data_IF_538354063313
#
_entry.id   IF_538354063313
#
_cell.length_a   1.000
_cell.length_b   1.000
_cell.length_c   1.000
_cell.angle_alpha   90.00
_cell.angle_beta   90.00
_cell.angle_gamma   90.00
#
_symmetry.space_group_name_H-M   'P 1'
#
loop_
_entity.id
_entity.type
_entity.pdbx_description
1 polymer ?
#
# COMPACT_ATOMS: atom_id res chain seq x y z
N UNK A 1 -1.37 -4.69 -10.72
CA UNK A 1 -1.23 -6.22 -10.52
C UNK A 1 -1.98 -6.57 -9.23
N UNK A 2 -2.84 -6.36 -8.33
CA UNK A 2 -2.92 -6.70 -6.88
C UNK A 2 -4.30 -6.43 -6.87
N UNK A 3 -5.32 -6.39 -8.08
CA UNK A 3 -6.89 -6.05 -7.83
C UNK A 3 -7.30 -7.71 -7.88
N UNK A 4 -6.76 -9.17 -7.80
CA UNK A 4 -7.27 -10.22 -7.59
C UNK A 4 -7.31 -10.83 -6.27
N UNK A 5 -6.50 -9.91 -5.21
CA UNK A 5 -6.40 -10.11 -3.62
C UNK A 5 -6.78 -9.61 -3.01
N UNK A 6 -7.38 -8.45 -3.85
CA UNK A 6 -8.29 -7.31 -2.89
C UNK A 6 -9.67 -7.98 -2.74
N UNK A 7 -10.36 -8.75 -3.94
CA UNK A 7 -10.93 -8.87 -3.86
C UNK A 7 -11.68 -10.50 -2.61
N UNK A 8 -10.93 -11.28 -2.18
CA UNK A 8 -10.98 -11.89 -0.97
C UNK A 8 -10.65 -11.74 0.24
N UNK A 9 -10.02 -10.75 0.35
CA UNK A 9 -9.71 -9.79 1.17
C UNK A 9 -10.68 -8.86 1.54
N UNK A 10 -11.18 -8.22 0.88
CA UNK A 10 -12.16 -6.89 1.23
C UNK A 10 -13.49 -7.72 1.00
N UNK A 11 -13.84 -8.68 0.79
CA UNK A 11 -15.44 -8.93 -0.12
C UNK A 11 -16.14 -8.25 -0.81
N UNK A 12 -14.73 -7.18 -2.14
CA UNK A 12 -15.42 -6.35 -3.19
C UNK A 12 -14.84 -6.77 -4.18
N UNK A 13 -16.32 -7.21 -5.18
CA UNK A 13 -15.53 -7.11 -6.26
C UNK A 13 -14.73 -6.31 -7.25
N UNK A 14 -13.29 -6.18 -8.31
CA UNK A 14 -12.79 -5.54 -8.70
C UNK A 14 -14.00 -4.72 -9.71
N UNK A 15 -14.13 -3.39 -9.74
CA UNK A 15 -15.03 -2.69 -10.89
C UNK A 15 -15.30 -3.46 -11.96
N UNK A 16 -13.58 -3.85 -12.95
CA UNK A 16 -13.35 -4.45 -13.80
C UNK A 16 -14.26 -6.12 -14.07
N UNK A 17 -14.65 -6.58 -12.74
CA UNK A 17 -15.20 -7.68 -12.78
C UNK A 17 -16.92 -7.53 -12.77
N UNK A 18 -17.27 -6.31 -12.52
CA UNK A 18 -19.16 -5.84 -12.64
C UNK A 18 -19.58 -6.12 -14.16
N UNK A 19 -18.95 -5.99 -14.87
CA UNK A 19 -19.33 -6.01 -16.61
C UNK A 19 -19.05 -6.99 -17.13
N UNK A 20 -17.93 -8.07 -16.37
CA UNK A 20 -18.21 -9.53 -16.98
C UNK A 20 -19.10 -10.58 -15.84
N UNK A 21 -20.39 -10.04 -15.59
CA UNK A 21 -21.06 -11.18 -14.86
C UNK A 21 -21.95 -11.23 -15.89
N UNK A 22 -22.55 -10.47 -16.88
CA UNK A 22 -23.69 -10.89 -17.90
C UNK A 22 -23.23 -12.08 -18.54
N UNK A 23 -22.46 -12.49 -18.54
CA UNK A 23 -22.55 -13.63 -19.97
C UNK A 23 -22.87 -15.41 -19.65
N UNK A 24 -22.63 -15.39 -18.81
CA UNK A 24 -22.85 -17.45 -18.59
C UNK A 24 -23.92 -17.55 -17.26
N UNK A 25 -25.29 -17.63 -17.18
CA UNK A 25 -26.25 -18.58 -16.58
C UNK A 25 -25.70 -19.70 -16.37
N UNK A 26 -25.07 -19.99 -15.20
CA UNK A 26 -24.23 -21.37 -14.65
C UNK A 26 -25.23 -21.93 -13.73
N UNK A 27 -25.64 -23.20 -13.74
CA UNK A 27 -26.88 -23.31 -12.55
C UNK A 27 -26.04 -24.45 -11.69
N UNK A 28 -26.38 -24.44 -10.28
CA UNK A 28 -25.95 -24.74 -9.10
C UNK A 28 -25.23 -23.59 -8.26
N UNK A 29 -24.96 -24.18 -6.90
CA UNK A 29 -24.39 -22.82 -5.85
C UNK A 29 -23.14 -22.70 -6.21
N UNK A 30 -22.36 -21.77 -6.94
CA UNK A 30 -21.25 -20.94 -7.06
C UNK A 30 -20.78 -20.16 -5.78
N UNK A 31 -19.69 -19.93 -5.92
CA UNK A 31 -19.12 -18.71 -5.34
C UNK A 31 -19.49 -17.74 -6.24
N UNK A 32 -20.03 -16.54 -5.97
CA UNK A 32 -19.50 -15.45 -6.97
C UNK A 32 -18.51 -14.97 -6.81
N UNK A 33 -17.01 -15.01 -6.24
CA UNK A 33 -15.96 -14.70 -6.78
C UNK A 33 -15.23 -16.09 -5.76
N UNK A 34 -13.59 -15.88 -5.59
CA UNK A 34 -12.66 -16.17 -4.59
C UNK A 34 -13.32 -15.53 -3.61
N UNK A 35 -13.41 -16.79 -1.94
CA UNK A 35 -13.82 -16.20 -0.90
C UNK A 35 -13.02 -16.67 -0.42
N UNK A 36 -12.55 -15.85 0.67
CA UNK A 36 -11.98 -16.61 1.88
C UNK A 36 -12.39 -16.55 3.57
N UNK A 37 -12.91 -17.79 3.45
CA UNK A 37 -13.72 -17.52 5.20
C UNK A 37 -13.33 -16.75 6.42
N UNK A 38 -14.65 -16.03 7.09
CA UNK A 38 -13.47 -15.13 8.28
C UNK A 38 -12.41 -15.39 8.46
N UNK A 39 -12.67 -17.31 9.19
CA UNK A 39 -11.52 -17.30 9.94
C UNK A 39 -10.11 -17.41 9.16
N UNK A 40 -9.99 -17.68 7.50
CA UNK A 40 -9.06 -17.81 7.00
C UNK A 40 -8.60 -16.50 6.95
N UNK A 41 -9.22 -15.43 6.27
CA UNK A 41 -9.02 -13.94 6.46
C UNK A 41 -8.53 -12.98 7.97
N UNK A 42 -8.71 -14.20 9.09
CA UNK A 42 -8.61 -13.36 10.46
C UNK A 42 -6.74 -14.04 10.47
N UNK A 43 -6.60 -15.68 9.92
CA UNK A 43 -5.30 -16.08 9.97
C UNK A 43 -4.04 -15.40 8.91
N UNK A 44 -4.91 -14.66 7.89
CA UNK A 44 -3.90 -13.94 6.51
C UNK A 44 -3.70 -12.83 7.36
N UNK A 45 -4.45 -12.10 8.00
CA UNK A 45 -3.62 -10.78 8.69
C UNK A 45 -2.68 -10.89 10.11
N UNK A 46 -3.44 -12.08 10.75
CA UNK A 46 -2.69 -12.62 11.70
C UNK A 46 -0.95 -12.71 11.17
N UNK A 47 -0.78 -13.09 10.34
CA UNK A 47 0.56 -14.19 9.41
C UNK A 47 1.12 -12.91 8.84
N UNK A 48 0.15 -11.50 8.68
CA UNK A 48 0.79 -10.16 7.51
C UNK A 48 1.83 -9.36 8.48
N UNK A 49 0.33 -9.39 9.71
CA UNK A 49 1.27 -8.47 11.16
C UNK A 49 2.70 -9.11 11.53
N UNK A 50 2.38 -10.38 11.91
CA UNK A 50 3.39 -11.32 11.87
C UNK A 50 5.04 -11.26 11.20
N UNK A 51 4.90 -11.27 10.08
CA UNK A 51 5.91 -11.09 9.16
C UNK A 51 6.36 -9.49 9.17
N UNK A 52 5.48 -8.65 8.93
CA UNK A 52 5.95 -7.34 8.89
C UNK A 52 6.73 -7.04 10.09
N UNK A 53 6.64 -7.49 11.29
CA UNK A 53 7.16 -7.64 12.53
C UNK A 53 8.64 -8.79 12.61
N UNK A 54 8.63 -9.44 11.94
CA UNK A 54 9.66 -10.40 11.75
C UNK A 54 10.63 -9.36 10.89
N UNK A 55 10.21 -9.19 9.73
CA UNK A 55 11.23 -8.43 8.88
C UNK A 55 11.67 -6.39 9.58
N UNK A 56 10.75 -6.02 10.42
CA UNK A 56 11.38 -5.05 11.36
C UNK A 56 12.47 -5.50 11.96
N UNK A 57 12.93 -6.60 11.89
CA UNK A 57 14.28 -7.18 13.11
C UNK A 57 14.78 -7.33 12.38
N UNK A 58 14.86 -7.82 10.91
CA UNK A 58 15.70 -8.51 9.92
C UNK A 58 17.11 -7.09 9.94
N UNK A 59 18.01 -7.93 9.60
CA UNK A 59 19.62 -7.21 8.97
C UNK A 59 19.24 -5.94 7.92
N UNK A 60 20.05 -4.77 8.63
CA UNK A 60 20.46 -3.97 7.70
C UNK A 60 20.22 -4.35 5.97
N UNK A 61 21.07 -5.58 5.72
CA UNK A 61 21.64 -6.06 4.22
C UNK A 61 20.02 -5.61 2.92
N UNK A 62 19.20 -6.49 3.98
CA UNK A 62 17.91 -6.38 3.67
C UNK A 62 16.66 -5.25 3.08
N UNK A 63 17.35 -4.23 2.94
CA UNK A 63 16.89 -2.61 3.74
C UNK A 63 15.61 -2.62 2.53
N UNK A 64 15.94 -2.35 1.11
CA UNK A 64 15.40 -2.61 0.10
C UNK A 64 13.67 -3.41 0.10
N UNK A 65 14.25 -4.95 0.19
CA UNK A 65 13.43 -5.48 0.35
C UNK A 65 12.33 -5.75 1.42
N UNK A 66 12.97 -5.06 2.15
CA UNK A 66 12.31 -4.99 4.00
C UNK A 66 11.31 -4.05 3.81
N UNK A 67 11.40 -2.60 3.11
CA UNK A 67 11.15 -1.30 2.64
C UNK A 67 9.61 -1.47 1.94
N UNK A 68 9.89 -2.33 0.89
CA UNK A 68 8.72 -2.49 -0.41
C UNK A 68 8.11 -3.49 0.38
N UNK A 69 8.28 -4.98 1.42
CA UNK A 69 7.22 -5.15 1.95
C UNK A 69 6.64 -4.61 2.92
N UNK A 70 7.35 -3.96 3.57
CA UNK A 70 6.91 -3.05 4.88
C UNK A 70 5.54 -2.13 4.02
N UNK A 71 6.05 -1.09 3.25
CA UNK A 71 4.99 -0.42 2.11
C UNK A 71 3.59 -1.48 2.00
N UNK A 72 3.70 -2.49 1.56
CA UNK A 72 3.05 -3.73 0.73
C UNK A 72 1.82 -4.25 2.16
N UNK A 73 2.94 -4.52 3.21
CA UNK A 73 2.52 -5.10 4.28
C UNK A 73 1.39 -4.17 4.82
N UNK A 74 1.58 -2.72 4.87
CA UNK A 74 0.96 -1.58 5.56
C UNK A 74 -0.65 -1.01 4.42
N UNK A 75 -0.54 -1.38 3.43
CA UNK A 75 -1.31 -0.98 2.62
C UNK A 75 -2.73 -1.98 2.49
N UNK A 76 -2.07 -3.43 2.90
CA UNK A 76 -3.01 -4.23 3.02
C UNK A 76 -3.82 -4.16 4.54
N UNK A 77 -2.85 -4.41 5.31
CA UNK A 77 -3.73 -4.16 6.56
C UNK A 77 -4.52 -3.07 6.73
N UNK A 78 -4.31 -2.03 6.21
CA UNK A 78 -5.34 -0.88 5.88
C UNK A 78 -6.86 -1.54 5.44
N UNK A 79 -6.78 -2.39 5.02
CA UNK A 79 -8.20 -3.21 4.63
C UNK A 79 -8.62 -4.20 5.99
N UNK A 80 -8.21 -4.43 6.98
CA UNK A 80 -8.39 -5.10 7.84
C UNK A 80 -8.84 -4.37 9.17
N UNK A 81 -10.15 -4.52 8.74
CA UNK A 81 -11.35 -3.47 10.35
C UNK A 81 -11.29 -4.18 11.56
N UNK A 82 -10.45 -4.88 11.90
CA UNK A 82 -10.67 -5.46 13.33
C UNK A 82 -9.78 -4.74 14.13
N UNK A 83 -10.36 -4.65 15.36
CA UNK A 83 -9.32 -3.67 16.20
C UNK A 83 -7.66 -4.11 16.45
N UNK A 84 -7.67 -5.10 16.33
CA UNK A 84 -6.52 -5.63 16.33
C UNK A 84 -5.40 -4.83 15.35
N UNK A 85 -5.43 -5.06 14.08
CA UNK A 85 -5.20 -4.39 13.06
C UNK A 85 -4.99 -2.39 13.13
N UNK A 86 -5.97 -2.28 13.79
CA UNK A 86 -5.84 -0.65 14.26
C UNK A 86 -4.85 -0.39 15.45
N UNK A 87 -4.79 -1.06 16.17
CA UNK A 87 -3.96 -0.90 17.20
C UNK A 87 -2.73 -1.49 16.61
N UNK A 88 -2.35 -2.61 15.80
CA UNK A 88 -0.94 -2.54 15.22
C UNK A 88 -0.56 -1.66 14.45
N UNK A 89 -1.17 -0.71 14.03
CA UNK A 89 -0.76 0.10 12.97
C UNK A 89 -0.71 1.22 13.40
N UNK A 90 -1.41 1.68 14.37
CA UNK A 90 -0.71 2.48 15.80
C UNK A 90 0.84 2.89 16.26
N UNK A 91 0.69 1.49 16.41
CA UNK A 91 1.91 0.99 16.77
C UNK A 91 2.99 0.98 16.23
N UNK A 92 3.12 0.60 15.07
CA UNK A 92 3.64 0.89 13.74
C UNK A 92 3.89 1.99 13.36
N UNK A 93 3.07 3.17 13.36
CA UNK A 93 3.36 4.69 13.01
C UNK A 93 4.63 5.07 14.30
N UNK A 94 4.17 4.62 15.42
CA UNK A 94 4.88 5.18 16.47
C UNK A 94 6.09 4.91 16.38
N UNK A 95 6.36 3.75 16.12
CA UNK A 95 7.77 2.90 15.70
C UNK A 95 8.47 3.80 14.90
N UNK A 96 7.86 3.75 13.57
CA UNK A 96 8.38 4.78 12.91
C UNK A 96 8.56 5.75 12.84
N UNK A 97 7.64 6.65 13.57
CA UNK A 97 8.12 8.08 14.12
C UNK A 97 9.31 8.37 14.57
N UNK A 98 9.58 7.52 15.81
CA UNK A 98 10.66 6.96 16.84
C UNK A 98 11.72 7.37 15.52
N UNK A 99 11.86 5.81 14.73
CA UNK A 99 13.09 5.44 14.27
C UNK A 99 13.09 6.51 13.03
N UNK A 100 12.55 6.97 12.48
CA UNK A 100 12.23 7.79 10.89
C UNK A 100 13.04 9.09 11.02
N UNK A 101 13.86 9.25 9.96
CA UNK A 101 14.53 10.51 9.67
C UNK A 101 13.70 11.45 9.27
N UNK A 102 14.41 12.49 8.89
CA UNK A 102 13.49 13.58 8.21
C UNK A 102 12.82 13.06 7.11
N UNK A 103 11.04 13.38 6.88
CA UNK A 103 10.33 12.78 6.32
C UNK A 103 10.73 13.97 4.82
N UNK A 104 10.98 15.46 4.55
CA UNK A 104 11.68 16.08 4.04
C UNK A 104 12.27 15.66 2.82
N UNK A 105 13.07 14.78 3.23
CA UNK A 105 13.56 13.56 2.11
C UNK A 105 13.50 12.75 1.87
N UNK A 106 13.57 11.96 0.92
CA UNK A 106 13.41 10.55 -0.06
C UNK A 106 14.34 9.69 0.96
N UNK A 107 13.18 8.37 0.91
CA UNK A 107 13.99 7.23 1.68
C UNK A 107 13.22 5.88 1.19
N UNK A 108 13.68 5.03 1.39
CA UNK A 108 12.51 3.08 0.62
C UNK A 108 11.90 3.41 1.98
N UNK A 109 11.61 3.99 3.25
CA UNK A 109 11.16 3.55 4.32
C UNK A 109 9.82 4.90 4.25
N UNK A 110 9.96 5.71 3.20
CA UNK A 110 8.75 7.06 3.05
C UNK A 110 7.63 6.32 2.45
N UNK A 111 7.96 5.42 1.43
CA UNK A 111 6.21 4.76 1.22
C UNK A 111 5.60 3.79 2.53
N UNK A 112 6.74 3.52 2.84
CA UNK A 112 6.09 2.90 4.15
C UNK A 112 5.27 3.55 5.40
N UNK A 113 5.47 5.05 5.54
CA UNK A 113 5.17 6.35 6.49
C UNK A 113 4.05 6.56 6.08
N UNK A 114 4.10 6.58 4.37
CA UNK A 114 2.46 6.88 3.75
C UNK A 114 1.70 5.94 3.69
N UNK A 115 2.10 4.31 3.58
CA UNK A 115 0.48 3.59 4.27
C UNK A 115 0.31 3.47 5.20
N UNK A 116 1.18 3.58 6.18
CA UNK A 116 0.71 3.50 7.45
C UNK A 116 -0.24 4.63 8.17
N UNK A 117 0.33 5.98 7.17
CA UNK A 117 -1.14 7.29 7.91
C UNK A 117 -1.89 7.14 7.09
N UNK A 118 -2.03 6.46 5.72
CA UNK A 118 -3.35 6.34 5.13
C UNK A 118 -4.17 5.43 5.74
N UNK A 119 -3.59 4.15 5.91
CA UNK A 119 -4.25 2.96 6.66
C UNK A 119 -4.90 3.64 8.39
N UNK A 120 -4.21 4.54 8.91
CA UNK A 120 -5.00 5.10 10.13
C UNK A 120 -6.02 6.34 9.85
N UNK A 121 -5.77 6.76 8.68
CA UNK A 121 -7.06 7.75 8.13
C UNK A 121 -8.32 6.92 7.82
N UNK A 122 -7.99 5.65 7.55
CA UNK A 122 -9.22 4.69 6.37
C UNK A 122 -9.71 4.18 8.56
N UNK A 123 -8.99 4.13 9.49
CA UNK A 123 -9.19 3.68 10.71
C UNK A 123 -9.89 4.59 11.40
N UNK A 124 -10.75 6.10 10.97
CA UNK A 124 -11.27 7.26 11.78
C UNK A 124 -9.76 7.78 12.46
N UNK A 125 -8.67 8.09 12.27
CA UNK A 125 -7.58 8.85 12.46
C UNK A 125 -6.65 9.52 11.50
N UNK A 126 -7.17 10.83 11.13
CA UNK A 126 -6.96 11.62 10.48
C UNK A 126 -5.64 12.16 10.50
N UNK A 127 -5.12 12.42 11.88
CA UNK A 127 -4.02 13.60 12.07
C UNK A 127 -2.67 12.92 11.47
N UNK A 128 -2.15 11.77 11.86
CA UNK A 128 -0.94 11.15 11.07
C UNK A 128 -0.72 11.65 9.81
N UNK A 129 -2.40 11.79 9.20
CA UNK A 129 -2.33 11.94 7.18
C UNK A 129 -1.90 13.28 7.03
N UNK A 130 -2.43 14.35 8.10
CA UNK A 130 -2.56 15.88 7.97
C UNK A 130 -0.64 15.99 8.37
N UNK A 131 -0.37 15.62 9.33
CA UNK A 131 1.13 15.66 10.06
C UNK A 131 2.24 15.14 8.54
N UNK A 132 1.97 13.84 8.11
CA UNK A 132 2.70 13.93 6.75
C UNK A 132 2.83 14.94 5.56
N UNK A 133 1.07 15.25 5.57
CA UNK A 133 1.27 15.81 4.35
C UNK A 133 2.05 16.90 3.98
N UNK A 134 1.87 17.75 5.62
CA UNK A 134 2.68 19.31 5.48
C UNK A 134 4.65 18.70 5.99
N UNK A 135 5.13 17.64 5.79
CA UNK A 135 5.93 17.57 6.32
C UNK A 135 7.26 16.88 4.97
N UNK A 136 6.30 16.11 4.25
CA UNK A 136 6.16 15.09 3.48
C UNK A 136 7.00 15.25 1.71
N UNK A 137 6.78 16.31 1.53
CA UNK A 137 6.32 17.45 0.00
C UNK A 137 6.65 18.45 0.27
N UNK A 138 8.13 19.17 1.05
CA UNK A 138 8.61 20.45 1.12
C UNK A 138 9.93 20.95 0.73
N UNK A 139 10.24 19.52 -0.88
CA UNK A 139 11.38 19.33 -1.39
C UNK A 139 10.75 18.86 -3.11
N UNK A 140 11.92 19.25 -3.52
CA UNK A 140 11.59 18.96 -4.88
C UNK A 140 12.02 17.59 -5.07
N UNK A 141 13.00 16.83 -4.10
CA UNK A 141 13.14 15.18 -4.31
C UNK A 141 11.63 15.10 -3.98
N UNK A 142 11.23 15.34 -2.80
CA UNK A 142 10.00 14.40 -2.38
C UNK A 142 8.89 14.55 -2.88
N UNK A 143 8.88 15.49 -3.87
CA UNK A 143 7.56 16.02 -4.83
C UNK A 143 7.77 15.07 -5.75
N UNK A 144 8.72 15.01 -6.29
CA UNK A 144 9.48 14.24 -7.65
C UNK A 144 8.64 12.46 -7.21
N UNK A 145 9.38 12.39 -5.55
CA UNK A 145 9.30 10.89 -5.54
C UNK A 145 7.51 10.93 -5.67
N UNK A 146 7.01 11.74 -5.10
CA UNK A 146 5.08 11.93 -4.85
C UNK A 146 4.45 11.40 -6.38
N UNK A 147 5.26 12.13 -7.63
CA UNK A 147 4.68 12.36 -8.81
C UNK A 147 5.44 10.56 -9.13
N UNK A 148 6.31 9.78 -9.68
CA UNK A 148 6.67 9.03 -9.64
C UNK A 148 5.99 7.67 -8.90
N UNK A 149 6.05 8.04 -7.48
CA UNK A 149 4.97 6.70 -6.86
C UNK A 149 3.57 6.71 -7.66
N UNK A 150 2.84 7.89 -8.20
CA UNK A 150 1.35 8.07 -8.72
C UNK A 150 1.69 7.09 -9.97
N UNK A 151 2.60 8.13 -10.62
CA UNK A 151 2.96 6.97 -12.38
C UNK A 151 3.75 5.78 -12.28
N UNK A 152 3.90 5.29 -11.14
CA UNK A 152 3.96 3.43 -11.09
C UNK A 152 2.69 2.91 -10.33
N UNK A 153 2.06 3.51 -9.59
CA UNK A 153 0.70 3.46 -9.32
C UNK A 153 -0.50 3.13 -10.11
N UNK A 154 -0.55 4.24 -11.19
CA UNK A 154 -1.60 4.54 -12.27
C UNK A 154 -1.21 3.69 -13.32
N UNK A 155 0.06 2.71 -13.48
CA UNK A 155 0.88 2.45 -14.65
C UNK A 155 1.13 3.41 -15.87
N UNK A 156 1.23 4.44 -15.79
CA UNK A 156 1.87 5.00 -16.18
C UNK A 156 3.38 4.27 -16.84
N UNK A 157 4.45 4.15 -15.72
CA UNK A 157 5.65 3.41 -15.83
C UNK A 157 5.37 2.15 -16.15
N UNK A 158 6.09 1.64 -17.51
CA UNK A 158 5.45 0.31 -18.28
C UNK A 158 6.24 -0.56 -17.63
N UNK A 159 7.17 -0.27 -16.84
CA UNK A 159 8.26 -1.53 -16.02
C UNK A 159 7.62 -1.83 -15.08
N UNK A 160 7.78 -2.91 -14.54
CA UNK A 160 7.24 -3.51 -13.16
C UNK A 160 8.75 -3.87 -12.35
N UNK A 161 8.20 -2.87 -10.96
CA UNK A 161 9.41 -2.28 -10.18
C UNK A 161 9.28 -3.42 -8.94
N UNK A 162 10.56 -3.75 -8.53
CA UNK A 162 11.23 -4.34 -8.15
C UNK A 162 11.64 -3.73 -6.64
N UNK A 163 11.90 -2.36 -6.57
CA UNK A 163 12.31 -2.04 -5.09
C UNK A 163 11.65 -0.65 -5.58
N UNK A 164 11.62 0.29 -4.30
CA UNK A 164 11.53 1.72 -4.48
C UNK A 164 12.83 2.53 -5.20
N UNK A 165 13.75 1.96 -5.59
CA UNK A 165 15.02 3.03 -5.56
C UNK A 165 14.81 3.82 -6.74
N UNK A 166 14.08 3.73 -7.53
CA UNK A 166 13.66 4.22 -9.29
C UNK A 166 12.82 5.44 -8.73
N UNK A 167 12.27 5.69 -7.26
CA UNK A 167 10.86 6.65 -7.22
C UNK A 167 11.81 8.39 -7.16
N UNK A 168 12.71 8.24 -6.35
CA UNK A 168 13.46 9.52 -6.64
C UNK A 168 14.34 9.92 -7.80
N UNK A 169 14.11 9.28 -8.57
CA UNK A 169 14.92 9.95 -9.88
C UNK A 169 14.50 10.45 -10.83
N UNK A 170 14.79 12.09 -11.37
CA UNK A 170 14.30 13.04 -12.45
C UNK A 170 13.95 11.98 -13.76
N UNK A 171 14.71 11.28 -13.83
CA UNK A 171 15.17 10.72 -15.19
C UNK A 171 13.73 9.56 -15.87
N UNK A 172 12.78 9.06 -14.43
CA UNK A 172 11.55 8.80 -14.82
C UNK A 172 10.54 9.49 -14.46
N UNK A 173 10.72 10.79 -14.07
CA UNK A 173 9.51 11.38 -14.66
C UNK A 173 9.35 12.38 -15.46
N UNK A 174 10.63 12.46 -15.80
CA UNK A 174 10.74 12.98 -17.44
C UNK A 174 10.18 11.88 -18.31
N UNK A 175 9.77 10.82 -17.93
CA UNK A 175 9.20 9.76 -19.06
C UNK A 175 7.36 10.39 -18.39
N UNK A 176 6.66 10.57 -17.62
CA UNK A 176 5.54 10.94 -17.11
C UNK A 176 4.68 11.74 -18.01
N UNK A 177 3.92 11.26 -18.36
CA UNK A 177 3.15 12.95 -19.63
C UNK A 177 1.33 12.78 -18.36
N UNK A 178 1.51 12.76 -17.62
CA UNK A 178 0.31 12.82 -16.75
C UNK A 178 -1.13 12.10 -16.72
N UNK A 179 -1.33 11.49 -18.59
CA UNK A 179 -2.35 11.69 -18.92
C UNK A 179 -3.29 10.16 -18.06
N UNK A 180 -3.02 9.50 -17.52
CA UNK A 180 -3.75 8.35 -17.13
C UNK A 180 -4.15 8.74 -15.70
N UNK A 181 -3.66 9.82 -15.07
CA UNK A 181 -4.09 10.29 -13.80
C UNK A 181 -5.43 11.27 -13.62
N UNK A 182 -5.18 11.95 -15.20
CA UNK A 182 -6.28 12.43 -15.59
C UNK A 182 -7.93 12.21 -15.77
N UNK A 183 -7.75 10.38 -15.87
CA UNK A 183 -8.59 9.34 -16.04
C UNK A 183 -9.39 9.13 -14.76
N UNK A 184 -8.86 9.24 -13.74
CA UNK A 184 -9.06 8.74 -12.49
C UNK A 184 -9.90 10.06 -11.58
#
# INVERSE_FOLDING_TARGET
>A
MSTMLAWPLTGRAPAAHLDTAGATRRHGPVPDGPLLGPGERARFFDRLRAAADRLRGAPLADHDRRSVFAHQAYYRLAWDTTPASTRWLRLAYANHTRAAGSLDRWSADWLGARALVLGLSFHGDPEPLRHFMGAAFRTDETEIANLNYWAYWVGELGERQQSHQFIPRADVFDRWSGGRLTVH
#
